data_IF_178735742869
#
_entry.id   IF_178735742869
#
_cell.length_a   1.000
_cell.length_b   1.000
_cell.length_c   1.000
_cell.angle_alpha   90.00
_cell.angle_beta   90.00
_cell.angle_gamma   90.00
#
_symmetry.space_group_name_H-M   'P 1'
#
loop_
_entity.id
_entity.type
_entity.pdbx_description
1 polymer ?
#
# COMPACT_ATOMS: atom_id res chain seq x y z
N UNK A 1 -14.36 -19.82 -39.02
CA UNK A 1 -14.87 -19.17 -38.15
C UNK A 1 -15.54 -20.34 -37.32
N UNK A 2 -15.30 -20.49 -35.84
CA UNK A 2 -16.17 -21.29 -35.02
C UNK A 2 -16.67 -20.02 -33.59
N UNK A 3 -17.76 -21.27 -33.35
CA UNK A 3 -18.41 -20.35 -31.90
C UNK A 3 -18.26 -21.47 -31.26
N UNK A 4 -17.65 -20.77 -30.12
CA UNK A 4 -17.67 -21.80 -28.63
C UNK A 4 -18.03 -20.74 -27.57
N UNK A 5 -19.56 -21.48 -26.57
CA UNK A 5 -19.83 -21.42 -25.47
C UNK A 5 -19.00 -20.62 -24.18
N UNK A 6 -18.04 -21.40 -24.26
CA UNK A 6 -16.72 -21.41 -22.99
C UNK A 6 -15.85 -22.06 -23.35
N UNK A 7 -14.80 -21.46 -22.84
CA UNK A 7 -13.38 -21.92 -22.92
C UNK A 7 -12.58 -22.04 -21.71
N UNK A 8 -11.90 -22.67 -20.96
CA UNK A 8 -11.08 -22.17 -19.86
C UNK A 8 -9.64 -22.90 -19.93
N UNK A 9 -8.70 -21.88 -19.98
CA UNK A 9 -7.17 -22.09 -20.23
C UNK A 9 -6.84 -21.88 -19.01
N UNK A 10 -6.58 -23.54 -18.34
CA UNK A 10 -6.17 -23.90 -16.97
C UNK A 10 -4.36 -23.60 -17.11
N UNK A 11 -3.89 -23.95 -18.32
CA UNK A 11 -2.51 -24.27 -18.76
C UNK A 11 -2.51 -23.59 -20.48
N UNK A 12 -1.80 -22.62 -20.27
CA UNK A 12 -1.09 -22.20 -21.28
C UNK A 12 -0.05 -23.20 -22.02
N UNK A 13 1.02 -24.27 -20.89
CA UNK A 13 1.85 -25.06 -21.72
C UNK A 13 1.59 -26.41 -22.79
N UNK A 14 -0.04 -26.32 -22.39
CA UNK A 14 -0.43 -27.23 -23.30
C UNK A 14 -0.82 -26.86 -24.35
N UNK A 15 -0.99 -25.38 -24.38
CA UNK A 15 -1.28 -24.60 -25.78
C UNK A 15 0.11 -24.43 -26.72
N UNK A 16 0.89 -23.87 -25.58
CA UNK A 16 2.19 -23.80 -26.67
C UNK A 16 3.21 -25.11 -26.96
N UNK A 17 2.79 -26.02 -26.25
CA UNK A 17 3.40 -27.36 -26.23
C UNK A 17 2.84 -27.95 -27.92
N UNK A 18 1.36 -28.16 -27.44
CA UNK A 18 0.57 -28.34 -29.04
C UNK A 18 1.18 -27.64 -30.36
N UNK A 19 1.52 -26.01 -29.80
CA UNK A 19 1.93 -25.31 -30.85
C UNK A 19 3.34 -25.33 -31.13
N UNK A 20 4.12 -26.07 -30.14
CA UNK A 20 5.31 -26.12 -30.84
C UNK A 20 5.59 -27.55 -31.39
N UNK A 21 5.33 -28.49 -31.08
CA UNK A 21 5.33 -29.86 -31.47
C UNK A 21 4.24 -30.05 -32.96
N UNK A 22 3.58 -29.65 -33.28
CA UNK A 22 2.71 -29.60 -34.22
C UNK A 22 1.76 -27.97 -34.42
N UNK A 23 2.50 -27.22 -35.19
CA UNK A 23 1.78 -25.95 -35.09
C UNK A 23 0.61 -26.13 -36.57
N UNK A 24 -0.41 -26.22 -35.85
CA UNK A 24 -1.88 -25.83 -36.52
C UNK A 24 -1.80 -25.00 -37.99
N UNK A 25 -1.45 -25.50 -39.00
CA UNK A 25 -1.03 -25.04 -40.06
C UNK A 25 -2.01 -23.64 -40.68
N UNK A 26 -2.97 -23.89 -40.02
CA UNK A 26 -4.29 -23.64 -40.54
C UNK A 26 -4.70 -22.52 -39.37
N UNK A 27 -5.48 -20.68 -40.31
CA UNK A 27 -5.81 -19.69 -39.74
C UNK A 27 -6.85 -20.07 -39.10
N UNK A 28 -6.87 -19.94 -37.64
CA UNK A 28 -8.30 -19.73 -37.08
C UNK A 28 -9.06 -18.47 -36.60
N UNK A 29 -10.54 -18.56 -36.62
CA UNK A 29 -11.50 -16.96 -36.53
C UNK A 29 -12.04 -17.61 -35.75
N UNK A 30 -11.76 -17.94 -33.91
CA UNK A 30 -13.07 -17.99 -32.91
C UNK A 30 -13.70 -17.05 -32.14
N UNK A 31 -14.88 -17.16 -32.31
CA UNK A 31 -15.80 -16.15 -31.55
C UNK A 31 -15.82 -17.49 -29.69
N UNK A 32 -15.76 -16.92 -28.92
CA UNK A 32 -15.60 -17.42 -27.45
C UNK A 32 -16.93 -16.54 -26.47
N UNK A 33 -18.00 -17.16 -25.91
CA UNK A 33 -18.63 -16.34 -25.24
C UNK A 33 -17.81 -15.93 -23.65
N UNK A 34 -17.19 -16.82 -23.40
CA UNK A 34 -16.92 -16.81 -22.17
C UNK A 34 -15.55 -17.41 -22.12
N UNK A 35 -14.60 -16.94 -22.11
CA UNK A 35 -13.56 -17.33 -21.68
C UNK A 35 -12.52 -16.85 -20.74
N UNK A 36 -12.08 -18.03 -19.65
CA UNK A 36 -11.35 -18.09 -18.43
C UNK A 36 -10.08 -18.01 -18.47
N UNK A 37 -9.33 -17.57 -18.09
CA UNK A 37 -7.80 -17.01 -18.22
C UNK A 37 -7.03 -17.41 -17.07
N UNK A 38 -6.55 -18.34 -16.49
CA UNK A 38 -5.84 -17.92 -14.85
C UNK A 38 -6.75 -16.96 -14.26
N UNK A 39 -8.13 -18.00 -13.64
CA UNK A 39 -9.07 -16.94 -12.78
C UNK A 39 -9.42 -15.44 -13.26
N UNK A 40 -9.38 -15.20 -14.51
CA UNK A 40 -9.51 -14.18 -15.33
C UNK A 40 -10.75 -14.22 -15.86
N UNK A 41 -11.97 -13.83 -16.46
CA UNK A 41 -12.78 -13.96 -16.99
C UNK A 41 -13.08 -12.63 -18.24
N UNK A 42 -13.04 -13.45 -19.21
CA UNK A 42 -13.07 -12.59 -20.45
C UNK A 42 -14.28 -12.80 -21.28
N UNK A 43 -15.17 -11.46 -21.61
CA UNK A 43 -16.62 -12.02 -22.46
C UNK A 43 -16.65 -11.95 -23.68
N UNK A 44 -17.22 -12.41 -24.42
CA UNK A 44 -17.31 -12.29 -26.10
C UNK A 44 -16.06 -11.61 -26.83
N UNK A 45 -14.97 -12.82 -26.37
CA UNK A 45 -13.99 -12.60 -26.67
C UNK A 45 -13.31 -13.05 -28.93
N UNK A 46 -13.45 -12.34 -29.97
CA UNK A 46 -13.00 -12.74 -30.66
C UNK A 46 -11.38 -12.93 -30.84
N UNK A 47 -11.41 -14.17 -31.76
CA UNK A 47 -9.51 -15.07 -31.31
C UNK A 47 -9.31 -14.94 -33.06
N UNK A 48 -8.29 -14.27 -33.28
CA UNK A 48 -7.45 -15.43 -34.65
C UNK A 48 -6.31 -15.28 -34.42
N UNK A 49 -5.95 -16.62 -34.75
CA UNK A 49 -4.76 -17.56 -34.73
C UNK A 49 -4.34 -17.47 -35.86
N UNK A 50 -2.96 -17.13 -36.39
CA UNK A 50 -2.37 -17.31 -37.44
C UNK A 50 -0.97 -17.71 -37.44
N UNK A 51 -0.65 -18.98 -37.61
CA UNK A 51 0.66 -19.43 -37.71
C UNK A 51 1.43 -19.58 -38.79
N UNK A 52 2.88 -18.97 -38.70
CA UNK A 52 3.39 -18.95 -39.65
C UNK A 52 4.97 -20.07 -39.41
N UNK A 53 6.08 -20.59 -40.47
CA UNK A 53 6.75 -21.55 -40.15
C UNK A 53 7.54 -21.07 -39.05
N UNK A 54 7.50 -20.10 -38.13
CA UNK A 54 8.62 -19.31 -37.10
C UNK A 54 7.86 -18.84 -35.99
N UNK A 55 6.65 -18.02 -36.12
CA UNK A 55 5.73 -17.43 -35.33
C UNK A 55 4.35 -17.92 -35.45
N UNK A 56 3.70 -17.40 -34.49
CA UNK A 56 1.96 -17.88 -33.66
C UNK A 56 1.97 -16.53 -33.58
N UNK A 57 1.01 -15.78 -34.04
CA UNK A 57 -0.17 -14.33 -33.95
C UNK A 57 -1.08 -14.64 -33.70
N UNK A 58 -1.21 -14.25 -32.56
CA UNK A 58 -2.76 -14.14 -31.47
C UNK A 58 -3.27 -12.90 -31.57
N UNK A 59 -4.50 -12.41 -32.41
CA UNK A 59 -5.40 -11.20 -31.90
C UNK A 59 -6.37 -11.55 -31.23
N UNK A 60 -6.54 -10.94 -29.90
CA UNK A 60 -8.00 -10.89 -28.92
C UNK A 60 -8.46 -9.71 -29.05
N UNK A 61 -9.79 -9.47 -29.65
CA UNK A 61 -10.70 -8.40 -29.55
C UNK A 61 -11.77 -8.83 -28.60
N UNK A 62 -12.13 -7.80 -27.34
CA UNK A 62 -13.50 -8.20 -26.40
C UNK A 62 -13.29 -7.25 -25.88
N UNK A 63 -14.67 -6.65 -25.22
CA UNK A 63 -14.89 -4.97 -24.80
C UNK A 63 -13.91 -4.84 -23.65
N UNK A 64 -13.24 -5.81 -22.80
CA UNK A 64 -12.43 -6.13 -21.66
C UNK A 64 -10.60 -6.34 -22.22
N UNK A 65 -10.73 -6.62 -23.53
CA UNK A 65 -9.10 -7.26 -23.85
C UNK A 65 -9.03 -7.11 -25.09
N UNK A 66 -8.22 -6.11 -25.82
CA UNK A 66 -7.94 -5.71 -26.81
C UNK A 66 -6.38 -5.85 -27.13
N UNK A 67 -6.16 -6.89 -27.68
CA UNK A 67 -4.48 -6.68 -28.33
C UNK A 67 -3.82 -7.89 -28.93
N UNK A 68 -2.33 -8.31 -29.41
CA UNK A 68 -1.77 -8.94 -29.95
C UNK A 68 -0.79 -9.48 -29.24
N UNK A 69 -0.65 -10.85 -29.11
CA UNK A 69 0.36 -11.65 -28.82
C UNK A 69 0.94 -12.20 -30.23
N UNK A 70 2.31 -12.39 -30.06
CA UNK A 70 3.41 -12.55 -30.74
C UNK A 70 4.31 -13.66 -30.38
N UNK A 71 4.28 -14.89 -30.58
CA UNK A 71 5.16 -16.11 -30.09
C UNK A 71 6.14 -15.71 -31.30
N UNK A 72 7.52 -16.14 -31.05
CA UNK A 72 8.52 -16.30 -31.68
C UNK A 72 9.48 -17.85 -31.38
N UNK A 73 8.83 -18.71 -31.98
CA UNK A 73 9.75 -20.12 -31.54
C UNK A 73 11.02 -20.17 -31.89
N UNK A 74 11.59 -19.43 -32.45
CA UNK A 74 13.62 -19.15 -32.38
C UNK A 74 13.88 -18.43 -32.00
N UNK A 75 13.46 -17.60 -30.96
CA UNK A 75 14.12 -16.93 -30.11
C UNK A 75 13.50 -17.43 -28.85
N UNK A 76 12.33 -18.36 -28.38
CA UNK A 76 11.24 -18.57 -27.22
C UNK A 76 11.14 -17.15 -27.17
N UNK A 77 10.89 -16.72 -27.38
CA UNK A 77 10.12 -15.28 -26.65
C UNK A 77 8.58 -14.91 -27.47
N UNK A 78 7.86 -14.40 -26.25
CA UNK A 78 6.53 -14.21 -26.10
C UNK A 78 6.24 -12.68 -25.95
N UNK A 79 5.88 -11.81 -26.74
CA UNK A 79 5.44 -10.65 -26.84
C UNK A 79 4.03 -10.55 -27.00
N UNK A 80 3.89 -9.72 -25.81
CA UNK A 80 2.24 -9.26 -25.92
C UNK A 80 2.04 -7.80 -25.69
N UNK A 81 1.45 -6.82 -26.89
CA UNK A 81 1.45 -5.75 -27.08
C UNK A 81 -0.88 -5.44 -26.79
N UNK A 82 -0.80 -4.60 -25.59
CA UNK A 82 -2.81 -4.37 -25.39
C UNK A 82 -2.96 -3.15 -25.50
N UNK A 83 -3.76 -2.45 -26.21
CA UNK A 83 -4.35 -1.61 -25.94
C UNK A 83 -5.42 -1.20 -24.85
N UNK A 84 -5.75 -2.24 -24.16
CA UNK A 84 -6.85 -2.52 -22.91
C UNK A 84 -6.51 -4.16 -22.75
N UNK A 85 -6.26 -4.27 -21.42
CA UNK A 85 -6.27 -5.21 -20.61
C UNK A 85 -7.13 -5.18 -19.18
N UNK A 86 -8.23 -5.33 -19.48
CA UNK A 86 -9.17 -5.14 -17.88
C UNK A 86 -9.55 -6.21 -17.63
N UNK A 87 -9.06 -6.78 -16.66
CA UNK A 87 -8.85 -8.32 -15.87
C UNK A 87 -9.91 -8.40 -14.76
N UNK A 88 -10.84 -9.06 -15.01
CA UNK A 88 -11.81 -9.34 -14.17
C UNK A 88 -11.65 -10.72 -13.15
N UNK A 89 -11.51 -10.86 -11.52
CA UNK A 89 -11.48 -12.18 -10.99
C UNK A 89 -12.70 -12.90 -11.23
N UNK A 90 -12.63 -14.08 -11.50
CA UNK A 90 -14.08 -15.54 -11.81
C UNK A 90 -13.97 -15.38 -10.11
N UNK A 91 -14.90 -15.38 -9.25
CA UNK A 91 -15.11 -15.63 -8.20
C UNK A 91 -16.09 -17.10 -8.28
N UNK A 92 -16.43 -17.90 -9.71
CA UNK A 92 -16.97 -18.75 -9.59
C UNK A 92 -16.15 -20.10 -9.42
N UNK A 93 -14.94 -19.46 -9.97
CA UNK A 93 -14.03 -21.21 -10.09
C UNK A 93 -13.61 -21.06 -8.53
N UNK A 94 -14.16 -22.27 -8.05
CA UNK A 94 -13.49 -22.80 -6.95
C UNK A 94 -11.86 -22.99 -6.70
N UNK A 95 -10.95 -23.05 -6.31
CA UNK A 95 -9.77 -22.89 -6.20
C UNK A 95 -8.85 -23.96 -6.51
N UNK A 96 -9.41 -24.52 -7.89
CA UNK A 96 -8.01 -25.81 -8.31
C UNK A 96 -7.04 -25.61 -8.49
N UNK A 97 -6.08 -26.40 -7.41
CA UNK A 97 -5.04 -25.99 -7.40
C UNK A 97 -4.07 -26.21 -9.00
N UNK A 98 -4.73 -25.53 -10.16
CA UNK A 98 -3.54 -25.08 -11.11
C UNK A 98 -1.96 -24.83 -10.94
N UNK A 99 -1.57 -26.10 -10.81
CA UNK A 99 -0.14 -25.43 -10.59
C UNK A 99 0.33 -25.01 -12.24
N UNK A 100 1.05 -23.33 -12.06
CA UNK A 100 1.63 -22.84 -13.88
C UNK A 100 2.99 -23.51 -13.44
N UNK A 101 3.21 -24.64 -14.25
CA UNK A 101 4.27 -25.81 -14.67
C UNK A 101 5.00 -25.11 -15.62
N UNK A 102 5.59 -23.76 -15.67
CA UNK A 102 6.30 -24.01 -17.50
C UNK A 102 7.58 -24.26 -17.04
N UNK A 103 7.86 -25.79 -17.74
CA UNK A 103 9.05 -26.43 -17.28
C UNK A 103 9.80 -25.11 -18.87
N UNK A 104 9.56 -24.89 -19.64
CA UNK A 104 9.71 -24.68 -20.86
C UNK A 104 9.20 -23.11 -21.16
N UNK A 105 8.94 -22.01 -20.82
CA UNK A 105 8.25 -21.08 -20.52
C UNK A 105 9.08 -20.07 -21.53
N UNK A 106 8.54 -19.15 -22.48
CA UNK A 106 9.29 -18.20 -23.48
C UNK A 106 9.76 -17.30 -22.30
N UNK A 107 10.69 -16.76 -22.18
CA UNK A 107 10.34 -14.66 -22.28
C UNK A 107 10.03 -14.45 -22.82
N UNK A 108 9.27 -13.76 -21.42
CA UNK A 108 8.06 -12.83 -21.51
C UNK A 108 8.37 -11.27 -22.04
N UNK A 109 7.62 -10.29 -22.38
CA UNK A 109 7.54 -9.13 -23.00
C UNK A 109 5.98 -8.71 -23.15
N UNK A 110 5.71 -8.08 -21.94
CA UNK A 110 4.48 -7.49 -22.33
C UNK A 110 3.76 -6.15 -21.89
N UNK A 111 3.53 -5.58 -22.89
CA UNK A 111 2.99 -3.69 -22.39
C UNK A 111 1.41 -4.07 -22.66
N UNK A 112 0.74 -3.42 -21.93
CA UNK A 112 -0.78 -2.47 -21.99
C UNK A 112 -0.46 -1.21 -21.86
N UNK A 113 -1.62 -0.35 -22.17
CA UNK A 113 -1.91 1.38 -22.25
C UNK A 113 -3.11 1.07 -21.65
N UNK A 114 -3.69 0.46 -20.99
CA UNK A 114 -4.90 0.50 -20.13
C UNK A 114 -4.81 -0.81 -19.08
N UNK A 115 -3.89 -0.83 -17.84
CA UNK A 115 -4.35 -2.10 -17.20
C UNK A 115 -5.55 -1.81 -16.26
N UNK A 116 -6.90 -2.71 -16.10
CA UNK A 116 -7.25 -2.46 -14.79
C UNK A 116 -7.78 -3.89 -14.03
N UNK A 117 -7.53 -4.21 -13.13
CA UNK A 117 -7.75 -5.09 -12.43
C UNK A 117 -9.18 -5.11 -11.52
N UNK A 118 -10.05 -5.73 -11.49
CA UNK A 118 -11.44 -5.56 -11.78
C UNK A 118 -11.95 -4.24 -11.52
N UNK A 119 -12.24 -3.00 -10.40
CA UNK A 119 -12.40 -1.81 -10.64
C UNK A 119 -11.05 -0.85 -10.59
N UNK A 120 -10.32 -1.30 -10.40
CA UNK A 120 -9.28 -0.77 -10.10
C UNK A 120 -8.16 0.07 -11.50
N UNK A 121 -7.83 1.03 -11.71
CA UNK A 121 -6.99 1.51 -12.83
C UNK A 121 -5.84 1.85 -12.35
N UNK A 122 -5.19 1.03 -12.84
CA UNK A 122 -3.27 1.11 -13.31
C UNK A 122 -2.46 2.16 -14.21
N UNK A 123 -3.11 2.22 -15.33
CA UNK A 123 -2.53 2.86 -15.98
C UNK A 123 -1.79 1.37 -17.44
N UNK A 124 -0.65 2.13 -17.59
CA UNK A 124 0.15 2.00 -18.70
C UNK A 124 1.30 0.63 -17.62
N UNK A 125 1.08 -0.41 -18.11
CA UNK A 125 2.37 -1.63 -18.02
C UNK A 125 3.14 -1.92 -18.88
N UNK A 126 4.25 -2.52 -18.03
CA UNK A 126 5.61 -2.73 -19.18
C UNK A 126 5.64 -4.02 -18.37
N UNK A 127 6.11 -5.26 -18.75
CA UNK A 127 6.73 -6.04 -18.07
C UNK A 127 7.70 -6.97 -19.09
N UNK A 128 9.09 -7.35 -18.15
CA UNK A 128 9.63 -8.02 -18.98
C UNK A 128 9.89 -9.41 -17.75
N UNK A 129 9.52 -10.80 -18.05
CA UNK A 129 10.29 -11.65 -17.35
C UNK A 129 10.46 -12.84 -17.87
N UNK A 130 11.23 -13.54 -17.07
CA UNK A 130 11.95 -15.04 -18.20
C UNK A 130 12.04 -16.47 -17.13
N UNK A 131 12.10 -17.86 -17.37
CA UNK A 131 12.74 -18.30 -16.39
C UNK A 131 14.34 -18.83 -16.67
N UNK A 132 15.06 -18.93 -15.80
CA UNK A 132 16.05 -19.50 -15.41
C UNK A 132 16.35 -20.03 -14.09
N UNK A 133 16.85 -21.36 -14.20
CA UNK A 133 17.23 -22.13 -12.96
C UNK A 133 16.21 -22.97 -12.37
N UNK A 134 14.54 -23.05 -13.14
CA UNK A 134 13.61 -23.18 -11.88
C UNK A 134 12.60 -22.10 -11.83
N UNK A 135 13.46 -20.81 -11.32
CA UNK A 135 12.68 -19.86 -11.16
C UNK A 135 12.60 -18.74 -12.30
N UNK A 136 11.20 -17.96 -12.09
CA UNK A 136 10.92 -16.91 -12.82
C UNK A 136 11.68 -15.95 -12.16
N UNK A 137 12.39 -14.95 -13.10
CA UNK A 137 12.91 -13.67 -12.69
C UNK A 137 12.27 -12.82 -13.64
N UNK A 138 11.36 -11.96 -12.34
CA UNK A 138 11.06 -10.77 -12.84
C UNK A 138 11.97 -9.34 -13.11
N UNK A 139 12.09 -9.58 -14.52
CA UNK A 139 13.32 -8.76 -14.53
C UNK A 139 13.32 -7.15 -14.31
N UNK A 140 11.75 -6.94 -14.60
CA UNK A 140 11.20 -5.25 -14.33
C UNK A 140 9.66 -5.37 -14.62
N UNK A 141 8.61 -4.67 -14.26
CA UNK A 141 7.53 -4.46 -14.10
C UNK A 141 7.93 -3.07 -13.90
N UNK A 142 7.17 -2.08 -14.65
CA UNK A 142 6.39 -0.62 -14.57
C UNK A 142 5.05 -0.68 -15.01
N UNK A 143 4.51 0.24 -14.04
CA UNK A 143 3.23 0.96 -14.21
C UNK A 143 2.80 2.20 -13.75
N UNK A 144 2.37 2.87 -15.05
CA UNK A 144 2.44 3.98 -15.00
C UNK A 144 0.94 4.72 -15.43
N UNK A 145 0.70 5.92 -14.65
CA UNK A 145 -0.53 6.57 -14.39
C UNK A 145 -0.20 8.31 -14.48
N UNK A 146 -1.19 8.96 -14.88
CA UNK A 146 -0.99 10.39 -14.79
C UNK A 146 -0.42 10.82 -12.98
N UNK A 147 -0.72 9.86 -12.18
CA UNK A 147 -0.86 10.37 -11.17
C UNK A 147 -0.01 9.90 -10.17
N UNK A 148 0.61 8.52 -10.51
CA UNK A 148 2.11 7.87 -10.19
C UNK A 148 2.58 7.02 -11.21
N UNK A 149 3.65 6.23 -10.30
CA UNK A 149 4.55 5.46 -10.98
C UNK A 149 5.11 4.00 -9.91
N UNK A 150 4.65 3.09 -10.53
CA UNK A 150 5.38 1.57 -9.67
C UNK A 150 6.35 1.09 -10.78
N UNK A 151 7.19 0.80 -10.30
CA UNK A 151 8.41 -0.16 -10.65
C UNK A 151 9.01 -1.08 -9.83
N UNK A 152 9.81 -2.15 -10.10
CA UNK A 152 10.36 -3.26 -9.41
C UNK A 152 10.40 -4.41 -10.60
N UNK A 153 10.85 -5.48 -9.59
CA UNK A 153 11.76 -6.24 -10.06
C UNK A 153 11.22 -7.58 -8.67
N UNK A 154 11.82 -8.79 -9.18
CA UNK A 154 11.51 -9.89 -8.34
C UNK A 154 11.46 -11.22 -9.08
N UNK A 155 11.39 -12.41 -7.74
CA UNK A 155 11.68 -13.90 -8.24
C UNK A 155 10.24 -14.65 -7.74
N UNK A 156 9.80 -15.50 -9.00
CA UNK A 156 8.97 -16.55 -8.65
C UNK A 156 9.64 -17.57 -8.84
N UNK A 157 9.64 -18.35 -8.33
CA UNK A 157 9.96 -20.09 -7.41
C UNK A 157 8.55 -20.84 -7.10
N UNK A 158 8.59 -21.39 -8.86
CA UNK A 158 7.30 -22.14 -9.20
C UNK A 158 7.51 -23.84 -8.94
N UNK A 159 8.63 -24.46 -8.73
CA UNK A 159 8.98 -25.71 -8.98
C UNK A 159 9.36 -26.30 -7.56
N UNK A 160 9.59 -25.23 -6.45
CA UNK A 160 10.34 -25.00 -5.27
C UNK A 160 9.56 -26.13 -4.18
N UNK A 161 10.16 -26.89 -3.53
CA UNK A 161 8.92 -27.43 -2.27
C UNK A 161 8.13 -26.19 -1.54
N UNK A 162 8.42 -25.26 -1.83
CA UNK A 162 7.40 -24.44 -1.32
C UNK A 162 7.29 -22.59 -2.11
N UNK A 163 6.54 -22.76 -3.23
CA UNK A 163 6.21 -21.74 -4.13
C UNK A 163 6.00 -20.61 -3.88
N UNK A 164 6.90 -19.73 -3.94
CA UNK A 164 7.16 -18.59 -3.35
C UNK A 164 7.20 -17.39 -4.71
N UNK A 165 6.53 -16.03 -4.52
CA UNK A 165 6.79 -14.82 -5.17
C UNK A 165 7.19 -14.20 -4.22
N UNK A 166 8.43 -12.94 -4.37
CA UNK A 166 9.36 -11.83 -4.02
C UNK A 166 9.53 -10.84 -4.54
N UNK A 167 8.74 -9.68 -4.59
CA UNK A 167 9.22 -8.69 -4.84
C UNK A 167 9.31 -7.35 -4.32
N UNK A 168 10.59 -6.82 -4.56
CA UNK A 168 10.81 -5.46 -4.86
C UNK A 168 10.26 -4.36 -5.47
N UNK A 169 9.82 -3.30 -4.81
CA UNK A 169 8.92 -2.16 -6.03
C UNK A 169 9.38 -0.92 -4.89
N UNK A 170 9.18 0.33 -5.79
CA UNK A 170 9.10 1.75 -5.68
C UNK A 170 7.64 2.45 -5.95
N UNK A 171 7.06 2.46 -5.19
CA UNK A 171 5.39 3.75 -5.77
C UNK A 171 5.85 4.94 -5.70
N UNK A 172 5.90 5.75 -6.61
CA UNK A 172 5.70 7.23 -5.95
C UNK A 172 4.82 7.64 -6.87
N UNK A 173 4.35 8.24 -6.09
CA UNK A 173 2.81 9.46 -6.10
C UNK A 173 3.12 10.58 -6.24
N UNK A 174 2.70 10.87 -7.43
CA UNK A 174 2.47 11.96 -7.55
C UNK A 174 1.13 13.65 -7.08
N UNK A 175 0.38 12.76 -7.06
CA UNK A 175 -0.61 13.19 -5.88
C UNK A 175 -1.42 11.70 -5.66
N UNK A 176 -1.68 11.68 -4.39
CA UNK A 176 -2.28 11.04 -3.05
C UNK A 176 -3.65 11.16 -3.78
N UNK A 177 -4.41 12.03 -3.91
CA UNK A 177 -5.71 11.85 -3.87
C UNK A 177 -6.25 11.11 -4.89
N UNK A 178 -5.94 11.73 -5.94
CA UNK A 178 -5.75 10.89 -7.34
C UNK A 178 -5.89 9.50 -7.68
N UNK A 179 -4.53 9.38 -7.20
CA UNK A 179 -4.30 7.86 -6.74
C UNK A 179 -5.43 6.85 -6.07
N UNK A 180 -5.98 7.12 -5.19
CA UNK A 180 -6.81 6.71 -4.34
C UNK A 180 -8.00 6.62 -4.48
N UNK A 181 -8.45 7.64 -5.19
CA UNK A 181 -9.82 7.55 -5.99
C UNK A 181 -9.68 6.25 -7.07
N UNK A 182 -8.78 6.73 -7.79
CA UNK A 182 -8.59 5.47 -9.36
C UNK A 182 -8.53 4.25 -8.59
N UNK A 183 -7.71 3.55 -7.33
CA UNK A 183 -7.53 2.39 -6.25
C UNK A 183 -9.01 1.99 -5.57
N UNK A 184 -9.86 2.89 -5.88
CA UNK A 184 -11.43 3.07 -5.10
C UNK A 184 -11.27 3.14 -3.88
N UNK A 185 -10.40 4.00 -3.33
CA UNK A 185 -10.16 4.35 -1.96
C UNK A 185 -10.42 5.95 -1.65
N UNK A 186 -11.37 6.53 -2.17
CA UNK A 186 -11.94 8.02 -2.03
C UNK A 186 -11.94 8.48 -0.63
N UNK A 187 -11.37 9.73 -0.95
CA UNK A 187 -12.01 10.75 0.53
C UNK A 187 -11.14 10.29 1.51
N UNK A 188 -9.80 9.65 1.48
CA UNK A 188 -8.95 9.22 2.90
C UNK A 188 -7.87 10.31 2.80
N UNK A 189 -6.87 11.17 2.14
CA UNK A 189 -6.01 11.99 1.89
C UNK A 189 -6.35 12.95 0.70
N UNK A 190 -6.10 14.17 1.06
CA UNK A 190 -6.93 15.16 -0.03
C UNK A 190 -5.50 15.97 -0.24
N UNK A 191 -4.95 15.84 -1.53
CA UNK A 191 -3.56 16.68 -2.33
C UNK A 191 -2.49 15.49 -1.57
N UNK A 192 -1.40 16.19 -1.79
CA UNK A 192 -0.31 15.28 -1.29
C UNK A 192 0.32 14.65 -2.22
N UNK A 193 2.03 13.71 -2.03
CA UNK A 193 2.82 13.34 -2.50
C UNK A 193 3.32 12.35 -1.69
N UNK A 194 3.29 11.02 -2.64
CA UNK A 194 4.45 9.86 -1.55
C UNK A 194 5.33 9.21 -2.32
N UNK A 195 6.18 8.70 -1.62
CA UNK A 195 6.96 7.59 -1.74
C UNK A 195 6.96 6.31 -0.99
N UNK A 196 6.48 5.34 -1.59
CA UNK A 196 6.77 3.72 -1.01
C UNK A 196 7.76 3.15 -1.43
N UNK A 197 8.49 2.27 -0.28
CA UNK A 197 10.11 1.50 -1.30
C UNK A 197 10.14 0.47 -0.21
N UNK A 198 10.01 -0.99 -1.08
CA UNK A 198 10.05 -1.71 -0.42
C UNK A 198 10.05 -3.53 -1.00
N UNK A 199 9.80 -4.72 0.15
CA UNK A 199 9.77 -6.02 -0.20
C UNK A 199 8.92 -6.25 0.00
N UNK A 200 7.99 -7.22 -0.64
CA UNK A 200 7.04 -8.16 -0.40
C UNK A 200 6.62 -9.71 -0.81
N UNK A 201 6.48 -10.25 0.30
CA UNK A 201 6.77 -11.84 -0.23
C UNK A 201 5.19 -12.86 -0.26
N UNK A 202 5.07 -13.69 -0.55
CA UNK A 202 3.55 -14.39 -0.58
C UNK A 202 3.99 -15.83 -1.35
N UNK A 203 3.17 -16.32 -0.31
CA UNK A 203 3.54 -18.43 -1.29
C UNK A 203 2.82 -18.22 -2.41
N UNK A 204 3.05 -19.15 -3.45
CA UNK A 204 2.42 -19.85 -4.39
C UNK A 204 2.77 -18.19 -5.61
N UNK A 205 2.05 -17.99 -6.74
CA UNK A 205 2.60 -17.50 -8.43
C UNK A 205 2.38 -15.71 -7.69
N UNK A 206 2.59 -15.02 -8.91
CA UNK A 206 2.41 -13.77 -8.54
C UNK A 206 0.92 -13.40 -8.71
N UNK A 207 -0.13 -14.24 -9.03
CA UNK A 207 -1.25 -14.27 -9.79
C UNK A 207 -2.22 -14.41 -8.56
N UNK A 208 -1.59 -15.43 -7.43
CA UNK A 208 -1.80 -16.05 -6.05
C UNK A 208 -1.72 -15.29 -5.16
N UNK A 209 -2.06 -13.88 -5.29
CA UNK A 209 -1.88 -12.82 -3.95
C UNK A 209 -3.23 -12.93 -2.96
N UNK A 210 -2.17 -13.32 -1.68
CA UNK A 210 -3.57 -13.02 -0.38
C UNK A 210 -2.87 -12.30 0.70
N UNK A 211 -3.44 -11.19 0.95
CA UNK A 211 -3.01 -10.51 1.94
C UNK A 211 -2.76 -11.19 3.32
N UNK A 212 -3.54 -12.87 3.79
CA UNK A 212 -3.25 -13.30 4.73
C UNK A 212 -1.73 -14.06 5.11
N UNK A 213 -1.49 -14.24 3.94
CA UNK A 213 -0.10 -14.91 3.90
C UNK A 213 1.24 -13.67 3.46
N UNK A 214 0.78 -12.60 3.53
CA UNK A 214 1.96 -11.28 3.39
C UNK A 214 2.88 -11.28 3.85
N UNK A 215 3.99 -11.20 3.62
CA UNK A 215 5.23 -11.27 4.62
C UNK A 215 6.29 -9.67 3.54
N UNK A 216 7.11 -9.30 4.57
CA UNK A 216 7.86 -8.20 4.09
C UNK A 216 8.00 -6.80 4.53
N UNK A 217 8.51 -5.95 4.05
CA UNK A 217 8.62 -4.50 4.62
C UNK A 217 8.66 -3.34 3.79
N UNK A 218 8.08 -2.57 4.13
CA UNK A 218 8.74 -1.19 2.84
C UNK A 218 8.49 0.01 4.46
N UNK A 219 8.61 1.29 3.61
CA UNK A 219 8.99 2.65 4.12
C UNK A 219 8.23 3.22 3.16
N UNK A 220 7.68 4.76 3.82
CA UNK A 220 6.32 5.28 2.96
C UNK A 220 7.06 6.73 3.48
N UNK A 221 7.28 7.99 3.07
CA UNK A 221 7.40 8.93 3.04
C UNK A 221 6.25 9.71 2.21
N UNK A 222 5.47 10.72 2.97
CA UNK A 222 4.64 11.19 2.43
C UNK A 222 5.05 13.02 2.69
N UNK A 223 4.33 14.04 1.96
CA UNK A 223 4.16 15.57 1.89
C UNK A 223 3.34 16.16 1.96
N UNK A 224 2.96 17.27 2.21
CA UNK A 224 2.19 18.28 1.86
C UNK A 224 0.58 18.07 1.36
N UNK A 225 0.05 17.42 2.55
CA UNK A 225 -1.32 16.53 2.62
C UNK A 225 -2.42 16.73 3.44
N UNK A 226 -3.77 16.43 3.31
CA UNK A 226 -4.73 16.79 4.57
C UNK A 226 -5.37 15.34 4.49
N UNK A 227 -4.83 14.54 5.73
CA UNK A 227 -5.80 13.30 6.03
C UNK A 227 -6.74 13.94 6.40
N UNK A 228 -8.39 13.63 5.75
CA UNK A 228 -9.42 13.63 6.14
C UNK A 228 -10.33 12.78 7.16
N UNK A 229 -11.66 13.59 7.34
CA UNK A 229 -12.20 12.35 8.75
C UNK A 229 -12.37 11.20 7.40
N UNK A 230 -12.14 10.01 7.98
CA UNK A 230 -12.55 8.99 7.29
C UNK A 230 -14.38 8.14 7.48
N UNK A 231 -14.39 8.04 6.31
CA UNK A 231 -15.69 6.64 6.67
C UNK A 231 -15.30 5.29 6.85
N UNK A 232 -16.13 4.39 6.87
CA UNK A 232 -16.20 3.32 7.80
C UNK A 232 -15.08 2.18 6.90
N UNK A 233 -14.48 1.14 7.45
CA UNK A 233 -12.92 0.57 6.70
C UNK A 233 -11.92 1.18 6.54
N UNK A 234 -11.05 0.99 5.96
CA UNK A 234 -9.41 1.19 6.25
C UNK A 234 -9.32 3.14 6.55
N UNK A 235 -9.88 3.28 5.95
CA UNK A 235 -10.21 4.67 5.93
C UNK A 235 -10.55 4.85 7.74
N UNK A 236 -10.83 4.82 8.42
CA UNK A 236 -10.96 4.93 9.83
C UNK A 236 -9.46 4.21 10.50
N UNK A 237 -8.84 3.38 9.86
CA UNK A 237 -7.32 3.27 10.47
C UNK A 237 -6.86 5.07 10.10
N UNK A 238 -6.90 5.76 8.66
CA UNK A 238 -6.45 7.47 9.14
C UNK A 238 -7.49 8.44 9.96
N UNK A 239 -9.00 8.09 9.65
CA UNK A 239 -9.53 8.51 11.18
C UNK A 239 -8.83 9.16 12.05
N UNK A 240 -8.29 8.00 12.98
CA UNK A 240 -8.16 7.86 14.24
C UNK A 240 -6.82 8.85 14.32
N UNK A 241 -6.16 8.75 13.26
CA UNK A 241 -4.83 9.80 13.40
C UNK A 241 -5.88 11.61 13.20
N UNK A 242 -7.02 11.58 12.89
CA UNK A 242 -7.88 12.88 12.83
C UNK A 242 -8.42 12.95 14.11
N UNK A 243 -7.61 14.29 14.92
CA UNK A 243 -8.06 14.17 16.42
C UNK A 243 -9.13 14.85 17.03
N UNK A 244 -10.59 14.31 16.49
CA UNK A 244 -11.58 14.62 17.01
C UNK A 244 -12.18 14.28 17.91
N UNK A 245 -11.81 13.32 18.69
CA UNK A 245 -11.79 12.77 20.31
C UNK A 245 -10.89 13.53 20.98
N UNK A 246 -10.38 14.77 21.14
CA UNK A 246 -9.64 15.56 21.87
C UNK A 246 -10.63 15.77 22.77
N UNK A 247 -10.51 15.56 24.24
CA UNK A 247 -11.10 15.73 24.87
C UNK A 247 -11.34 16.76 25.07
N UNK A 248 -13.00 17.68 25.12
CA UNK A 248 -12.88 19.53 24.99
C UNK A 248 -11.88 20.46 26.82
N UNK A 249 -11.71 19.56 27.64
CA UNK A 249 -11.05 19.94 28.23
C UNK A 249 -9.76 20.48 28.24
N UNK A 250 -9.07 20.84 27.36
CA UNK A 250 -7.97 21.45 27.09
C UNK A 250 -8.69 22.67 26.89
N UNK A 251 -8.41 23.88 27.59
CA UNK A 251 -8.90 24.96 27.05
C UNK A 251 -8.63 26.56 26.14
N UNK A 252 -7.95 25.55 25.29
CA UNK A 252 -7.54 25.71 24.12
C UNK A 252 -8.58 25.22 22.88
N UNK A 253 -9.18 25.80 22.38
CA UNK A 253 -9.95 25.59 21.44
C UNK A 253 -9.38 24.79 20.11
N UNK A 254 -8.74 23.67 19.99
CA UNK A 254 -8.66 23.11 18.74
C UNK A 254 -9.40 22.71 17.56
N UNK A 255 -10.94 22.39 18.08
CA UNK A 255 -11.95 21.79 16.90
C UNK A 255 -11.96 22.42 16.03
N UNK A 256 -11.44 23.87 15.54
CA UNK A 256 -11.14 24.52 14.08
C UNK A 256 -10.08 24.16 13.51
N UNK A 257 -9.48 24.02 14.22
CA UNK A 257 -8.12 23.48 13.27
C UNK A 257 -8.43 22.20 12.97
N UNK A 258 -9.11 21.14 13.18
CA UNK A 258 -8.79 19.53 13.26
C UNK A 258 -10.57 19.30 11.97
N UNK A 259 -11.37 20.46 12.45
CA UNK A 259 -12.70 20.22 11.55
C UNK A 259 -12.79 19.92 10.21
N UNK A 260 -11.51 20.42 9.77
CA UNK A 260 -10.78 19.70 7.99
C UNK A 260 -10.15 18.59 7.91
N UNK A 261 -9.65 17.71 8.88
CA UNK A 261 -8.99 16.97 8.55
C UNK A 261 -7.76 17.31 9.55
N UNK A 262 -6.77 16.63 9.42
CA UNK A 262 -5.34 16.67 10.04
C UNK A 262 -4.39 17.15 8.59
N UNK A 263 -4.07 17.95 8.34
CA UNK A 263 -2.81 18.73 7.70
C UNK A 263 -1.48 18.18 7.85
N UNK A 264 -0.78 17.68 7.10
CA UNK A 264 0.74 17.30 7.46
C UNK A 264 1.57 18.14 6.49
N UNK A 265 3.12 18.06 6.78
CA UNK A 265 3.90 18.61 6.01
C UNK A 265 4.49 18.03 5.59
N UNK A 266 4.51 16.87 6.37
CA UNK A 266 5.27 15.30 6.20
C UNK A 266 4.44 14.32 7.21
N UNK A 267 5.04 12.92 6.75
CA UNK A 267 5.08 11.59 7.17
C UNK A 267 5.73 11.10 7.00
N UNK A 268 6.43 10.31 7.45
CA UNK A 268 7.31 8.92 7.38
C UNK A 268 7.20 7.82 8.61
N UNK A 269 7.12 6.62 7.70
CA UNK A 269 6.97 5.55 8.77
C UNK A 269 7.88 4.00 8.07
N UNK A 270 8.21 3.33 9.19
CA UNK A 270 8.93 1.98 8.04
C UNK A 270 8.16 1.04 8.56
N UNK A 271 7.49 -0.20 8.37
CA UNK A 271 6.19 -1.16 8.16
C UNK A 271 6.93 -2.55 7.95
N UNK A 272 6.80 -3.19 8.80
CA UNK A 272 6.90 -4.54 8.83
C UNK A 272 5.72 -5.56 8.44
N UNK A 273 5.50 -6.19 7.90
CA UNK A 273 4.39 -7.27 7.21
C UNK A 273 4.66 -8.67 7.89
N UNK A 274 4.08 -9.19 8.49
CA UNK A 274 3.82 -10.48 8.54
C UNK A 274 2.56 -11.44 8.64
N UNK A 275 1.97 -12.24 8.02
CA UNK A 275 0.47 -12.92 7.69
C UNK A 275 -0.05 -11.67 7.89
N UNK A 276 -0.20 -10.60 7.28
CA UNK A 276 -1.37 -9.83 7.53
C UNK A 276 -1.64 -8.71 8.26
N UNK A 277 -0.41 -9.03 9.50
CA UNK A 277 -0.13 -7.98 10.31
C UNK A 277 0.94 -6.76 10.09
N UNK A 278 0.61 -5.97 9.85
CA UNK A 278 1.12 -4.53 9.62
C UNK A 278 2.04 -3.89 11.03
N UNK A 279 3.14 -4.14 11.31
CA UNK A 279 3.78 -3.53 12.42
C UNK A 279 4.42 -2.28 12.19
N UNK A 280 4.57 -1.31 13.04
CA UNK A 280 5.26 -0.04 12.44
C UNK A 280 5.77 0.54 14.07
N UNK A 281 7.07 0.80 14.40
CA UNK A 281 7.53 1.50 15.51
C UNK A 281 8.03 2.82 15.24
N UNK A 282 8.52 2.85 13.97
CA UNK A 282 8.49 4.34 13.28
C UNK A 282 7.88 5.37 12.31
N UNK A 283 6.50 5.37 12.62
CA UNK A 283 5.44 6.31 12.30
C UNK A 283 5.32 7.98 12.72
N UNK A 284 6.02 8.79 11.88
CA UNK A 284 5.68 10.00 12.61
C UNK A 284 5.15 10.43 11.72
N UNK A 285 4.28 11.98 12.19
CA UNK A 285 3.32 13.08 11.29
C UNK A 285 3.76 13.86 11.35
N UNK A 286 4.26 15.08 10.98
CA UNK A 286 4.66 16.76 11.28
C UNK A 286 3.35 17.37 10.41
N UNK A 287 2.52 18.24 10.95
CA UNK A 287 1.88 18.99 10.66
C UNK A 287 1.93 20.47 11.13
N UNK A 288 1.46 21.63 10.32
CA UNK A 288 1.12 22.62 11.25
C UNK A 288 1.07 22.90 12.77
N UNK A 289 -0.48 22.14 13.07
CA UNK A 289 -1.07 22.13 14.10
C UNK A 289 -0.43 21.23 15.27
N UNK A 290 0.45 19.96 14.90
CA UNK A 290 0.84 18.89 15.95
C UNK A 290 1.98 18.12 15.18
N UNK A 291 2.64 16.91 15.86
CA UNK A 291 3.56 16.18 15.69
C UNK A 291 2.67 15.07 16.05
N UNK A 292 2.61 13.76 15.00
CA UNK A 292 1.80 12.49 15.99
C UNK A 292 2.75 11.58 15.70
N UNK A 293 3.17 10.52 16.64
CA UNK A 293 4.43 9.48 16.41
C UNK A 293 3.29 7.85 16.65
N UNK A 294 3.32 7.01 16.09
CA UNK A 294 2.63 5.90 16.26
C UNK A 294 3.12 4.80 16.43
N UNK A 295 3.23 4.00 17.00
CA UNK A 295 3.63 2.45 17.43
C UNK A 295 2.74 1.55 17.64
N UNK A 296 2.78 0.47 17.09
CA UNK A 296 1.63 -1.07 17.12
C UNK A 296 2.02 -1.36 16.28
N UNK A 297 0.81 -2.44 15.81
CA UNK A 297 0.32 -3.06 14.78
C UNK A 297 -1.35 -3.32 14.59
N UNK A 298 -1.26 -3.61 13.47
CA UNK A 298 -2.77 -3.72 12.63
C UNK A 298 -3.04 -4.79 11.84
N UNK A 299 -3.72 -5.26 12.00
CA UNK A 299 -4.36 -6.82 11.56
C UNK A 299 -5.30 -6.37 10.18
N UNK A 300 -4.75 -6.35 8.92
CA UNK A 300 -5.43 -6.13 7.61
C UNK A 300 -6.66 -7.00 7.34
N UNK A 301 -6.42 -8.61 7.79
CA UNK A 301 -7.61 -9.20 7.09
C UNK A 301 -8.73 -9.43 9.08
N UNK A 302 -8.76 -9.05 10.35
CA UNK A 302 -9.56 -8.97 10.89
C UNK A 302 -9.78 -7.70 10.81
N UNK A 303 -9.78 -6.72 10.51
CA UNK A 303 -9.34 -5.45 10.61
C UNK A 303 -9.50 -4.78 12.10
N UNK A 304 -8.95 -4.85 12.99
CA UNK A 304 -8.40 -4.67 14.59
C UNK A 304 -7.43 -3.93 14.32
N UNK A 305 -7.11 -3.35 15.40
CA UNK A 305 -5.69 -2.81 15.36
C UNK A 305 -5.09 -2.81 17.38
N UNK A 306 -3.91 -2.45 17.58
CA UNK A 306 -3.50 -1.77 18.85
C UNK A 306 -2.11 -0.94 19.07
N UNK A 307 -2.31 0.32 18.42
CA UNK A 307 -1.78 1.05 18.41
C UNK A 307 -1.48 2.16 19.49
N UNK A 308 -0.70 2.46 19.59
CA UNK A 308 -0.11 3.57 20.73
C UNK A 308 0.38 4.74 19.95
N UNK A 309 -0.78 6.13 20.49
CA UNK A 309 -0.61 7.58 19.58
C UNK A 309 -0.03 7.94 20.34
N UNK A 310 0.78 9.01 19.97
CA UNK A 310 1.26 10.22 21.05
C UNK A 310 1.17 11.78 20.06
N UNK A 311 0.36 12.18 20.34
CA UNK A 311 0.63 13.52 20.21
C UNK A 311 1.40 14.77 20.94
N UNK A 312 2.07 15.77 20.18
CA UNK A 312 2.26 16.26 20.48
C UNK A 312 1.77 18.11 20.08
N UNK A 313 1.69 18.77 20.41
CA UNK A 313 0.62 20.10 19.96
C UNK A 313 2.16 20.82 19.67
N UNK A 314 2.55 21.55 18.74
CA UNK A 314 3.01 22.76 18.43
C UNK A 314 2.15 23.88 18.77
N UNK A 315 2.55 24.60 19.78
CA UNK A 315 2.32 25.83 20.19
C UNK A 315 3.24 26.47 19.45
N UNK A 316 2.59 27.74 18.52
CA UNK A 316 3.32 28.80 17.98
C UNK A 316 3.64 29.85 19.11
N UNK A 317 5.06 30.45 18.77
CA UNK A 317 5.95 31.55 19.41
C UNK A 317 4.85 32.60 19.48
N UNK A 318 3.73 33.09 19.30
CA UNK A 318 3.03 33.91 20.02
C UNK A 318 2.31 33.74 20.83
N UNK A 319 1.54 32.45 21.21
CA UNK A 319 1.18 32.38 21.95
C UNK A 319 1.99 32.74 23.61
N UNK A 320 2.32 33.73 23.72
CA UNK A 320 2.84 34.15 25.24
C UNK A 320 2.92 33.56 26.59
N UNK A 321 3.31 33.00 26.70
CA UNK A 321 3.20 32.43 28.63
C UNK A 321 2.81 33.49 29.41
N UNK A 322 2.83 34.39 29.06
CA UNK A 322 1.94 35.61 30.31
C UNK A 322 0.77 35.46 30.46
N UNK A 323 0.08 34.77 29.06
CA UNK A 323 -1.63 34.56 29.06
C UNK A 323 -2.38 33.32 30.11
N UNK A 324 -1.14 32.79 30.59
CA UNK A 324 -1.01 31.48 31.49
C UNK A 324 -1.18 31.51 32.54
N UNK A 325 -0.19 32.72 32.81
CA UNK A 325 -0.01 32.69 34.18
C UNK A 325 -0.39 34.23 34.80
N UNK A 326 -1.66 34.40 34.55
CA UNK A 326 -2.29 35.63 35.30
C UNK A 326 -1.80 36.07 36.78
N UNK A 327 -1.04 36.77 36.39
CA UNK A 327 -0.07 37.83 37.45
C UNK A 327 0.82 38.39 37.38
N UNK A 328 0.92 39.54 37.74
CA UNK A 328 1.88 40.50 37.80
C UNK A 328 3.50 39.75 38.37
N UNK A 329 3.48 38.92 39.24
CA UNK A 329 4.86 38.33 39.58
C UNK A 329 5.15 37.09 38.91
N UNK A 330 4.48 37.01 37.82
CA UNK A 330 5.11 36.09 36.29
C UNK A 330 6.28 36.29 35.66
N UNK A 331 6.42 37.58 35.77
CA UNK A 331 7.79 37.68 34.51
C UNK A 331 9.16 37.30 35.08
N UNK A 332 9.47 36.96 36.35
CA UNK A 332 10.69 36.63 36.75
C UNK A 332 10.61 34.73 36.39
N UNK A 333 9.50 34.25 36.91
CA UNK A 333 9.27 33.17 36.99
C UNK A 333 9.05 32.44 35.27
N UNK A 334 8.47 33.57 34.27
CA UNK A 334 8.94 33.09 33.22
C UNK A 334 10.22 32.94 32.35
N UNK A 335 10.84 33.65 32.68
CA UNK A 335 12.11 34.19 32.04
C UNK A 335 12.84 32.38 32.34
N UNK A 336 12.91 32.38 33.53
CA UNK A 336 13.92 30.73 34.11
C UNK A 336 13.03 30.18 33.45
N UNK A 337 11.39 29.74 33.33
CA UNK A 337 10.81 28.68 32.27
C UNK A 337 11.22 28.89 31.05
N UNK A 338 11.26 29.99 30.11
CA UNK A 338 11.60 29.81 29.02
C UNK A 338 13.33 29.25 28.68
N UNK A 339 13.86 29.44 29.56
CA UNK A 339 15.66 28.18 29.47
C UNK A 339 15.53 27.06 30.01
N UNK A 340 14.73 26.62 30.98
CA UNK A 340 15.06 25.36 31.61
C UNK A 340 13.71 24.57 31.09
N UNK A 341 12.76 24.69 30.28
CA UNK A 341 11.18 23.89 29.72
C UNK A 341 10.73 23.95 28.55
N UNK A 342 11.88 24.23 27.10
CA UNK A 342 11.37 23.85 26.22
C UNK A 342 11.42 22.35 26.14
N UNK A 343 11.53 21.28 27.13
CA UNK A 343 11.25 20.12 26.14
C UNK A 343 10.37 19.46 27.30
N UNK A 344 10.59 19.82 29.17
CA UNK A 344 9.39 19.28 29.85
C UNK A 344 8.13 19.82 29.59
N UNK A 345 7.65 21.32 28.71
CA UNK A 345 6.60 21.65 28.36
C UNK A 345 5.73 21.33 27.08
N UNK A 346 6.58 20.68 26.60
CA UNK A 346 6.26 19.64 25.31
C UNK A 346 5.93 17.97 25.97
N UNK A 347 6.68 17.86 26.60
CA UNK A 347 5.90 16.85 27.59
C UNK A 347 4.84 16.57 28.13
N UNK A 348 4.48 17.84 29.00
CA UNK A 348 3.25 17.78 30.10
C UNK A 348 2.35 18.31 28.50
N UNK A 349 1.97 18.64 27.62
CA UNK A 349 1.13 19.04 26.97
C UNK A 349 0.91 17.86 26.07
N UNK A 350 1.91 16.73 25.71
CA UNK A 350 1.49 15.51 25.22
C UNK A 350 0.08 14.88 25.74
N UNK A 351 -0.54 14.56 25.06
CA UNK A 351 -1.29 13.47 24.63
C UNK A 351 -1.00 12.00 24.27
N UNK A 352 -1.60 11.21 24.85
CA UNK A 352 -1.26 9.69 25.15
C UNK A 352 -1.87 9.05 25.06
N UNK A 353 -2.48 7.89 23.46
CA UNK A 353 -3.65 6.96 23.78
C UNK A 353 -3.34 5.87 23.29
N UNK A 354 -4.08 4.47 23.66
CA UNK A 354 -4.14 3.49 23.19
C UNK A 354 -4.94 3.21 22.19
N UNK A 355 -5.32 3.31 20.97
CA UNK A 355 -6.07 2.34 20.57
C UNK A 355 -6.39 0.85 19.92
N UNK A 356 -7.30 0.53 20.53
CA UNK A 356 -7.77 -1.03 20.28
C UNK A 356 -9.09 -1.13 19.48
N UNK A 357 -8.92 -2.63 19.34
CA UNK A 357 -10.47 -3.18 18.57
C UNK A 357 -11.07 -3.15 16.90
N UNK A 358 -11.98 -3.41 16.84
CA UNK A 358 -12.18 -2.80 15.40
C UNK A 358 -11.63 -1.59 14.70
N UNK A 359 -11.82 -1.56 13.29
CA UNK A 359 -11.81 -0.12 12.33
C UNK A 359 -12.85 0.06 12.83
N UNK A 360 -14.04 -0.32 12.73
CA UNK A 360 -15.50 0.13 12.84
C UNK A 360 -16.06 0.44 14.06
N UNK A 361 -15.38 -0.36 15.18
CA UNK A 361 -15.54 0.54 16.65
C UNK A 361 -14.25 0.21 17.02
N UNK A 362 -13.76 1.56 17.21
CA UNK A 362 -12.46 1.52 17.92
C UNK A 362 -12.50 2.19 19.47
N UNK A 363 -11.40 1.19 20.02
CA UNK A 363 -12.04 2.00 21.76
C UNK A 363 -10.62 2.25 22.11
N UNK A 364 -10.65 3.70 22.76
CA UNK A 364 -9.79 4.51 22.82
C UNK A 364 -9.25 4.83 24.68
N UNK A 365 -8.20 4.37 24.85
CA UNK A 365 -7.60 3.90 26.18
C UNK A 365 -6.78 5.16 26.57
N UNK A 366 -7.36 6.91 27.58
CA UNK A 366 -5.94 7.18 27.65
C UNK A 366 -5.36 7.03 28.81
N UNK A 367 -4.35 7.35 28.66
CA UNK A 367 -3.85 7.22 30.15
C UNK A 367 -3.55 9.21 30.88
N UNK A 368 -4.11 8.51 31.89
CA UNK A 368 -4.41 9.91 32.55
C UNK A 368 -3.01 10.51 33.30
N UNK A 369 -3.43 12.02 32.43
CA UNK A 369 -1.65 12.65 32.18
C UNK A 369 -1.78 12.60 34.21
N UNK A 370 -3.04 12.85 34.77
CA UNK A 370 -1.95 13.02 36.27
C UNK A 370 -1.47 11.63 37.24
N UNK A 371 -1.30 11.01 36.87
CA UNK A 371 -0.26 9.96 36.82
C UNK A 371 0.90 9.92 36.19
N UNK A 372 1.59 10.66 34.78
CA UNK A 372 2.19 11.02 34.44
C UNK A 372 3.26 12.14 34.93
N UNK A 373 2.31 13.27 35.40
CA UNK A 373 2.87 14.37 36.29
C UNK A 373 3.30 13.30 37.58
N UNK A 374 2.91 12.98 38.05
CA UNK A 374 3.52 12.23 39.80
C UNK A 374 4.88 11.60 39.65
N UNK A 375 4.70 10.80 38.49
CA UNK A 375 5.91 10.13 38.14
C UNK A 375 7.25 10.76 37.64
N UNK A 376 6.57 12.05 36.72
CA UNK A 376 8.09 12.99 36.21
C UNK A 376 8.65 13.46 37.50
N UNK A 377 7.60 14.42 38.54
CA UNK A 377 7.91 14.57 39.56
C UNK A 377 8.56 13.89 40.78
N UNK A 378 8.48 12.78 40.63
CA UNK A 378 8.96 11.56 41.54
C UNK A 378 10.39 11.08 41.03
N UNK A 379 10.30 10.89 39.65
CA UNK A 379 11.77 10.81 38.76
C UNK A 379 12.80 12.14 39.52
N UNK A 380 11.94 13.39 39.20
CA UNK A 380 13.40 14.48 38.74
C UNK A 380 13.40 14.94 40.49
N UNK A 381 12.19 14.50 41.19
CA UNK A 381 13.00 14.94 42.89
C UNK A 381 14.04 13.59 43.52
N UNK A 382 13.68 12.60 42.95
CA UNK A 382 14.04 11.62 43.79
C UNK A 382 15.86 11.07 43.06
N UNK A 383 15.91 11.77 41.83
CA UNK A 383 17.24 11.66 41.27
C UNK A 383 17.60 12.89 40.99
N UNK A 384 18.23 13.89 42.09
CA UNK A 384 18.29 15.21 41.14
C UNK A 384 20.08 14.66 40.57
N UNK A 385 19.85 15.65 39.27
CA UNK A 385 20.67 15.17 38.54
C UNK A 385 22.21 15.62 39.03
N UNK A 386 23.50 14.94 39.26
CA UNK A 386 24.72 14.99 40.10
C UNK A 386 25.62 16.22 39.42
N UNK A 387 24.66 17.07 38.34
CA UNK A 387 25.51 17.98 37.85
C UNK A 387 25.50 19.41 38.84
N UNK A 388 24.59 19.25 40.01
CA UNK A 388 24.70 20.32 40.64
C UNK A 388 25.44 20.41 41.82
N UNK A 389 26.16 19.10 42.12
CA UNK A 389 27.10 19.35 43.42
C UNK A 389 28.45 19.64 43.14
N UNK A 390 28.97 20.09 41.99
CA UNK A 390 30.19 20.65 41.40
C UNK A 390 30.37 22.10 41.43
N UNK A 391 29.44 23.20 42.43
CA UNK A 391 29.34 24.45 42.37
C UNK A 391 30.99 24.51 43.73
N UNK A 392 31.92 24.48 43.83
CA UNK A 392 33.00 25.37 44.54
C UNK A 392 33.61 26.37 44.14
#
# INVERSE_FOLDING_TARGET
>A
SAELSEVNLESINSLFNDLSSKPLITDMDVNIQELNVYGYKILNANIKYVPTNKNVSIQILSNDVVGNILWDSKENLLKAGFEKLHLKKNNTLVDDESKFIFSDAPKINIKAKSLMLDEDAYGDLSLIAFKENKMWNIESFKIISPDHTINGSGLWDDEGLSPNTSINFSWDIANIEKTFDQLSYPELIKDGKASVIGMLSWPKSPFDFDKSTLKGNFSLTATDGVVLEAKPGVARLFGLLTLQNLPRRLSLDFSDIFSKGFIFDKINAGVIVNNGILKSNRFSMVGPAAEVSIKGETNIIEETQNIHVIVNPRISDSLSLLSLAGGPLAGAAAFIAQKILKDPLNKIMSDEYQIIGTWDEPEEIQTPQIERFGEMISQEILQPSSEFLNIK
#
